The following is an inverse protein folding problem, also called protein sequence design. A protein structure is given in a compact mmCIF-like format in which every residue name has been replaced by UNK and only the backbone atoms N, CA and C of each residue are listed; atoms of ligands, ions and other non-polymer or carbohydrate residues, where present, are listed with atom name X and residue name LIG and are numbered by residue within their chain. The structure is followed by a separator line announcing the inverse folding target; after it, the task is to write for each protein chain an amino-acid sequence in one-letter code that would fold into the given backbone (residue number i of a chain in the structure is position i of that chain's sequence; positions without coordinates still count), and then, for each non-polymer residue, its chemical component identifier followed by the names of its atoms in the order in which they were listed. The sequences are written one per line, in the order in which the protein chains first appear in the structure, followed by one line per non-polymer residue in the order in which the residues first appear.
data_IF_638686295570
#
_entry.id   IF_638686295570
#
_cell.length_a   1.000
_cell.length_b   1.000
_cell.length_c   1.000
_cell.angle_alpha   90.00
_cell.angle_beta   90.00
_cell.angle_gamma   90.00
#
_symmetry.space_group_name_H-M   'P 1'
#
loop_
_entity.id
_entity.type
_entity.pdbx_description
1 polymer ?
#
# COMPACT_ATOMS: atom_id res chain seq x y z
N UNK A 1 25.32 -19.97 -11.14
CA UNK A 1 25.18 -19.37 -10.17
C UNK A 1 24.17 -18.56 -10.45
N UNK A 2 22.92 -18.15 -9.15
CA UNK A 2 21.70 -18.15 -9.40
C UNK A 2 21.85 -16.52 -9.66
N UNK A 3 20.68 -16.01 -10.21
CA UNK A 3 20.55 -14.47 -10.65
C UNK A 3 20.54 -13.79 -9.56
N UNK A 4 20.08 -13.88 -8.08
CA UNK A 4 19.14 -13.31 -6.96
C UNK A 4 21.00 -13.31 -6.20
N UNK A 5 21.98 -14.24 -6.33
CA UNK A 5 23.38 -13.88 -5.45
C UNK A 5 24.09 -13.21 -6.18
N UNK A 6 23.87 -12.71 -7.32
CA UNK A 6 24.74 -11.60 -8.43
C UNK A 6 24.03 -10.18 -7.81
N UNK A 7 22.66 -10.64 -7.28
CA UNK A 7 22.06 -8.92 -7.36
C UNK A 7 22.50 -8.38 -5.59
N UNK A 8 22.48 -9.32 -4.84
CA UNK A 8 22.98 -9.54 -3.33
C UNK A 8 24.53 -8.85 -3.27
N UNK A 9 25.24 -8.92 -4.11
CA UNK A 9 26.51 -9.00 -4.01
C UNK A 9 27.21 -7.62 -3.53
N UNK A 10 26.43 -6.96 -4.55
CA UNK A 10 26.67 -5.59 -4.82
C UNK A 10 26.80 -4.66 -3.63
N UNK A 11 25.16 -5.50 -2.26
CA UNK A 11 25.42 -4.88 -0.96
C UNK A 11 26.42 -6.01 0.08
N UNK A 12 26.99 -6.67 -0.32
CA UNK A 12 27.91 -7.30 0.40
C UNK A 12 27.12 -8.63 0.96
N UNK A 13 26.05 -8.59 0.40
CA UNK A 13 24.84 -9.84 1.40
C UNK A 13 24.72 -11.24 0.64
N UNK A 14 25.07 -12.17 1.50
CA UNK A 14 24.86 -13.61 0.78
C UNK A 14 23.30 -14.24 0.49
N UNK A 15 22.56 -15.03 0.20
CA UNK A 15 21.85 -15.22 0.74
C UNK A 15 20.57 -15.47 1.56
N UNK A 16 21.96 -16.15 2.52
CA UNK A 16 21.54 -16.64 4.18
C UNK A 16 21.52 -15.25 4.87
N UNK A 17 22.26 -13.99 4.29
CA UNK A 17 22.17 -12.92 5.26
C UNK A 17 21.19 -12.31 5.13
N UNK A 18 20.56 -12.77 3.48
CA UNK A 18 18.92 -11.72 3.19
C UNK A 18 18.12 -12.67 3.87
N UNK A 19 18.10 -14.03 4.18
CA UNK A 19 16.62 -14.89 4.48
C UNK A 19 16.66 -14.14 6.05
N UNK A 20 17.87 -14.11 6.76
CA UNK A 20 18.22 -13.75 7.99
C UNK A 20 17.69 -11.96 8.06
N UNK A 21 17.94 -11.26 7.18
CA UNK A 21 16.73 -9.97 7.25
C UNK A 21 15.61 -10.32 6.74
N UNK A 22 14.94 -11.44 6.39
CA UNK A 22 13.56 -11.63 5.78
C UNK A 22 12.64 -11.79 7.17
N UNK A 23 13.03 -12.96 7.77
CA UNK A 23 13.10 -13.37 8.86
C UNK A 23 12.80 -12.16 10.37
N UNK A 24 13.91 -11.63 10.60
CA UNK A 24 14.08 -10.41 11.26
C UNK A 24 13.22 -9.04 11.25
N UNK A 25 12.81 -8.92 9.74
CA UNK A 25 11.26 -8.72 9.50
C UNK A 25 9.86 -9.38 9.43
N UNK A 26 9.69 -10.22 10.07
CA UNK A 26 8.91 -10.79 9.99
C UNK A 26 8.04 -11.09 8.54
N UNK A 27 8.62 -11.27 7.85
CA UNK A 27 8.29 -11.16 5.99
C UNK A 27 7.81 -10.14 5.77
N UNK A 28 7.93 -8.62 6.43
CA UNK A 28 7.16 -7.62 6.35
C UNK A 28 8.01 -6.38 5.76
N UNK A 29 7.67 -5.50 4.88
CA UNK A 29 8.09 -4.49 4.31
C UNK A 29 8.22 -3.45 5.95
N UNK A 30 9.52 -2.66 5.85
CA UNK A 30 9.95 -1.83 7.01
C UNK A 30 9.09 -0.74 7.40
N UNK A 31 9.00 -0.05 6.29
CA UNK A 31 7.91 1.47 5.82
C UNK A 31 6.73 0.72 6.42
N UNK A 32 6.09 -0.18 5.52
CA UNK A 32 4.25 0.07 5.33
C UNK A 32 3.92 -1.45 6.37
N UNK A 33 4.31 -2.29 6.35
CA UNK A 33 4.21 -3.49 7.24
C UNK A 33 3.63 -4.45 6.08
N UNK A 34 3.43 -4.09 5.11
CA UNK A 34 2.74 -5.28 4.28
C UNK A 34 3.88 -6.39 3.69
N UNK A 35 3.21 -7.67 3.96
CA UNK A 35 3.65 -9.11 3.47
C UNK A 35 3.70 -9.34 1.96
N UNK A 36 3.42 -8.40 1.20
CA UNK A 36 3.19 -8.78 -0.08
C UNK A 36 4.82 -7.45 -0.71
N UNK A 37 5.53 -8.55 -1.23
CA UNK A 37 6.59 -7.58 -1.51
C UNK A 37 6.70 -6.62 -2.96
N UNK A 38 5.45 -6.86 -3.24
CA UNK A 38 4.98 -6.38 -4.53
C UNK A 38 6.10 -7.09 -6.05
N UNK A 39 6.26 -7.36 -5.67
CA UNK A 39 7.15 -8.37 -7.44
C UNK A 39 7.07 -9.98 -7.09
N UNK A 40 6.60 -10.60 -8.69
CA UNK A 40 6.70 -12.13 -8.61
C UNK A 40 8.00 -12.88 -7.60
N UNK A 41 7.87 -13.62 -7.21
CA UNK A 41 8.92 -14.28 -6.26
C UNK A 41 8.78 -14.02 -5.32
N UNK A 42 7.91 -13.49 -4.80
CA UNK A 42 8.16 -12.41 -2.68
C UNK A 42 9.44 -11.60 -2.56
N UNK A 43 10.29 -11.76 -3.57
CA UNK A 43 11.09 -10.86 -3.03
C UNK A 43 11.23 -9.39 -2.92
N UNK A 44 11.94 -9.38 -1.51
CA UNK A 44 11.68 -7.73 -1.04
C UNK A 44 12.79 -6.97 -1.95
N UNK A 45 13.07 -5.67 -2.29
CA UNK A 45 13.78 -4.84 -2.39
C UNK A 45 14.87 -4.56 -1.18
N UNK A 46 16.25 -4.68 -1.59
CA UNK A 46 17.25 -4.00 -0.61
C UNK A 46 17.27 -2.73 -0.33
N UNK A 47 17.30 -1.77 0.21
CA UNK A 47 16.87 -0.64 0.73
C UNK A 47 18.54 -0.04 1.23
N UNK A 48 19.14 0.57 0.52
CA UNK A 48 20.40 1.01 1.26
C UNK A 48 20.99 1.94 0.86
N UNK A 49 21.96 2.77 1.40
CA UNK A 49 22.26 4.30 1.46
C UNK A 49 23.13 3.86 -0.08
N UNK A 50 23.14 4.87 -0.93
CA UNK A 50 23.43 5.36 -2.50
C UNK A 50 24.99 5.41 -2.51
N UNK A 51 25.55 5.69 -1.60
CA UNK A 51 27.16 6.44 -1.22
C UNK A 51 28.07 5.13 -0.52
N UNK A 52 27.48 4.96 0.63
CA UNK A 52 27.76 3.96 1.28
C UNK A 52 27.66 2.31 0.78
N UNK A 53 27.11 2.06 0.06
CA UNK A 53 26.13 0.62 0.06
C UNK A 53 25.61 0.10 1.23
N UNK A 54 25.39 0.76 2.47
CA UNK A 54 25.02 -0.11 3.71
C UNK A 54 24.04 -0.33 3.52
N UNK A 55 23.58 -1.36 3.41
CA UNK A 55 21.89 -1.89 3.29
C UNK A 55 21.34 -1.10 4.57
N UNK A 56 19.75 -0.99 4.65
CA UNK A 56 19.15 0.39 5.51
C UNK A 56 18.36 -1.19 6.12
N UNK A 57 17.49 -1.74 5.18
CA UNK A 57 16.46 -2.83 5.41
C UNK A 57 15.53 -3.60 4.29
N UNK A 58 14.86 -4.31 4.23
CA UNK A 58 14.19 -4.55 3.10
C UNK A 58 12.74 -3.69 3.19
N UNK A 59 12.19 -3.81 1.78
CA UNK A 59 10.97 -2.62 1.48
C UNK A 59 10.59 -3.42 0.22
N UNK A 60 8.77 -3.67 0.39
CA UNK A 60 8.26 -3.74 -0.77
C UNK A 60 8.29 -2.87 -1.96
N UNK A 61 8.71 -3.24 -3.42
CA UNK A 61 8.62 -2.49 -4.63
C UNK A 61 8.00 -0.81 -4.22
N UNK A 62 7.05 -1.02 -4.12
CA UNK A 62 6.57 0.58 -3.89
C UNK A 62 6.81 1.41 -3.33
N UNK A 63 7.48 1.09 -1.46
CA UNK A 63 7.90 1.78 -0.62
C UNK A 63 9.78 2.33 -1.10
N UNK A 64 10.15 1.00 -2.13
CA UNK A 64 11.30 1.57 -2.20
C UNK A 64 11.64 1.84 -3.28
N UNK A 65 10.46 2.31 -4.76
CA UNK A 65 10.54 3.21 -5.40
C UNK A 65 10.02 4.73 -5.08
N UNK A 66 9.08 4.85 -3.99
CA UNK A 66 8.87 6.05 -3.63
C UNK A 66 9.68 6.30 -3.00
N UNK A 67 10.63 5.76 -1.87
CA UNK A 67 11.96 6.70 -1.31
C UNK A 67 12.97 7.24 -2.38
N UNK A 68 13.18 6.59 -3.49
CA UNK A 68 13.74 7.18 -4.88
C UNK A 68 13.25 8.10 -5.95
N UNK A 69 11.68 7.68 -5.62
CA UNK A 69 10.81 9.31 -6.42
C UNK A 69 11.30 10.57 -5.52
N UNK A 70 11.62 10.34 -4.28
CA UNK A 70 12.17 11.64 -3.52
C UNK A 70 13.11 11.72 -3.53
N UNK A 71 14.45 11.01 -4.32
CA UNK A 71 15.97 11.18 -3.80
C UNK A 71 16.51 10.59 -2.39
N UNK A 72 15.39 10.14 -1.91
CA UNK A 72 15.83 9.26 -0.55
C UNK A 72 16.28 10.57 0.37
N UNK A 73 15.58 12.10 0.25
CA UNK A 73 15.72 12.91 0.77
C UNK A 73 14.57 12.98 2.02
N UNK A 74 14.94 12.79 3.04
CA UNK A 74 13.53 12.98 4.45
C UNK A 74 13.19 14.45 4.42
N UNK A 75 13.94 15.86 4.30
CA UNK A 75 13.36 17.01 3.72
C UNK A 75 11.98 17.08 3.08
N UNK A 76 12.26 16.33 1.52
CA UNK A 76 11.33 16.37 0.51
C UNK A 76 9.79 15.09 0.80
N UNK A 77 10.20 14.31 1.92
CA UNK A 77 9.16 13.45 1.67
C UNK A 77 8.34 13.59 3.37
N UNK A 78 9.12 15.04 3.82
CA UNK A 78 8.06 15.47 5.08
C UNK A 78 7.05 16.81 3.78
N UNK A 79 7.87 17.39 3.18
CA UNK A 79 6.81 18.42 2.23
C UNK A 79 6.20 17.69 1.51
N UNK A 80 5.88 16.22 0.93
CA UNK A 80 5.48 15.97 0.20
C UNK A 80 4.06 15.03 1.54
N UNK A 81 4.49 14.78 2.43
CA UNK A 81 3.36 14.46 3.60
C UNK A 81 2.40 16.26 4.22
N UNK A 82 3.15 16.94 4.36
CA UNK A 82 2.55 18.09 4.50
C UNK A 82 1.58 18.74 3.32
N UNK A 83 1.97 18.73 2.31
CA UNK A 83 1.00 18.96 0.97
C UNK A 83 0.10 18.44 0.63
N UNK A 84 -0.24 16.63 1.33
CA UNK A 84 -1.27 16.07 1.35
C UNK A 84 -1.63 16.27 2.52
N UNK A 85 -1.52 16.96 3.87
CA UNK A 85 -2.29 17.41 4.39
C UNK A 85 -2.48 18.73 4.31
N UNK A 86 -2.39 19.76 3.55
CA UNK A 86 -3.09 20.90 3.50
C UNK A 86 -3.63 21.26 2.21
N UNK A 87 -3.55 20.74 1.38
CA UNK A 87 -4.13 20.23 0.25
C UNK A 87 -5.89 19.46 0.51
N UNK A 88 -5.88 18.21 0.98
CA UNK A 88 -6.81 17.87 1.49
C UNK A 88 -7.45 18.46 2.39
N UNK A 89 -8.99 18.97 2.42
CA UNK A 89 -10.02 18.53 2.87
C UNK A 89 -10.02 16.86 3.18
N UNK A 90 -9.16 16.39 3.89
CA UNK A 90 -9.13 14.96 3.28
C UNK A 90 -10.62 14.35 3.56
N UNK A 91 -11.89 14.57 3.09
CA UNK A 91 -12.97 13.92 3.03
C UNK A 91 -12.16 11.85 2.25
N UNK A 92 -12.13 11.77 3.47
CA UNK A 92 -11.76 10.25 2.85
C UNK A 92 -13.40 9.50 2.66
N UNK A 93 -13.13 8.94 0.84
CA UNK A 93 -14.18 8.62 1.02
C UNK A 93 -14.90 7.56 1.30
N UNK A 94 -14.61 7.06 2.47
CA UNK A 94 -14.99 6.79 3.64
C UNK A 94 -16.29 7.41 5.13
N UNK A 95 -15.88 8.24 4.70
CA UNK A 95 -16.24 9.78 5.81
C UNK A 95 -17.44 10.34 4.66
N UNK A 96 -17.28 10.30 3.51
CA UNK A 96 -18.67 11.13 2.88
C UNK A 96 -20.02 10.68 3.08
N UNK A 97 -20.69 11.75 3.49
CA UNK A 97 -22.13 11.57 3.10
C UNK A 97 -22.90 10.34 2.34
N UNK A 98 -23.42 9.78 2.69
CA UNK A 98 -24.38 8.20 2.15
C UNK A 98 -24.39 8.39 0.53
N UNK A 99 -25.03 9.77 -0.40
CA UNK A 99 -24.99 9.92 -1.50
C UNK A 99 -24.02 10.09 -2.24
N UNK A 100 -22.82 10.99 -1.59
CA UNK A 100 -21.53 10.98 -2.53
C UNK A 100 -20.65 9.74 -2.50
N UNK A 101 -21.01 9.08 -1.09
CA UNK A 101 -20.11 7.76 -1.07
C UNK A 101 -20.84 6.57 -1.53
N UNK A 102 -22.13 6.49 -2.30
CA UNK A 102 -22.52 5.52 -2.86
C UNK A 102 -21.95 5.87 -4.56
N UNK A 103 -22.28 7.28 -5.03
CA UNK A 103 -21.62 7.68 -6.06
C UNK A 103 -20.01 7.07 -6.46
N UNK A 104 -19.48 7.66 -5.30
CA UNK A 104 -17.95 7.12 -5.25
C UNK A 104 -17.89 5.39 -5.38
N UNK A 105 -18.43 4.57 -4.41
CA UNK A 105 -18.59 3.20 -5.19
C UNK A 105 -19.18 2.87 -6.19
N UNK A 106 -19.82 3.39 -6.81
CA UNK A 106 -20.23 2.83 -8.19
C UNK A 106 -19.02 3.02 -9.12
N UNK A 107 -18.22 4.35 -8.99
CA UNK A 107 -17.20 4.63 -9.92
C UNK A 107 -16.11 3.76 -9.48
N UNK A 108 -16.11 3.05 -8.52
CA UNK A 108 -14.71 2.00 -7.80
C UNK A 108 -15.15 1.00 -7.56
N UNK A 109 -15.34 0.05 -8.48
CA UNK A 109 -15.88 -1.68 -8.72
C UNK A 109 -15.15 -2.46 -7.75
N UNK A 110 -13.49 -2.00 -7.70
CA UNK A 110 -12.86 -2.83 -7.19
C UNK A 110 -12.94 -3.06 -5.78
N UNK A 111 -13.90 -1.37 -4.73
CA UNK A 111 -13.12 -1.44 -3.82
C UNK A 111 -14.44 -2.80 -2.70
N UNK A 112 -13.76 -3.80 -2.06
CA UNK A 112 -14.38 -4.57 -0.62
C UNK A 112 -15.69 -4.40 -0.51
N UNK A 113 -16.66 -4.78 -0.05
CA UNK A 113 -18.14 -4.43 0.67
C UNK A 113 -17.47 -3.86 1.74
N UNK A 114 -17.07 -5.38 2.53
CA UNK A 114 -16.60 -5.25 3.88
C UNK A 114 -15.83 -3.81 4.19
N UNK A 115 -14.81 -2.90 3.51
CA UNK A 115 -14.51 -1.62 3.56
C UNK A 115 -15.15 -0.97 4.29
N UNK A 116 -16.83 -1.10 3.89
CA UNK A 116 -17.78 0.39 4.08
C UNK A 116 -19.04 -0.19 4.48
N UNK A 117 -19.37 -1.50 4.70
CA UNK A 117 -20.26 -1.83 5.54
C UNK A 117 -20.06 -3.08 5.86
N UNK A 118 -20.72 -3.35 7.33
CA UNK A 118 -20.54 -4.45 7.74
C UNK A 118 -22.22 -5.70 6.97
N UNK A 119 -22.95 -4.88 6.85
CA UNK A 119 -23.88 -5.84 6.23
C UNK A 119 -23.67 -6.58 5.21
N UNK A 120 -24.19 -7.44 5.02
CA UNK A 120 -24.03 -8.74 3.87
C UNK A 120 -24.96 -8.42 2.85
N UNK A 121 -24.25 -8.73 1.70
CA UNK A 121 -25.72 -8.65 0.25
C UNK A 121 -26.71 -10.05 0.82
N UNK A 122 -27.77 -9.54 0.10
CA UNK A 122 -28.84 -10.38 -0.40
C UNK A 122 -28.64 -11.37 -1.31
N UNK A 123 -29.09 -13.03 -0.71
CA UNK A 123 -28.75 -13.93 -2.07
C UNK A 123 -29.29 -13.30 -3.07
N UNK A 124 -27.97 -13.66 -4.32
CA UNK A 124 -28.60 -12.84 -5.57
C UNK A 124 -28.55 -11.70 -5.68
N UNK A 125 -28.24 -10.19 -4.77
CA UNK A 125 -28.11 -9.30 -5.06
C UNK A 125 -26.84 -9.04 -5.96
N UNK A 126 -26.85 -7.93 -6.67
CA UNK A 126 -25.87 -7.65 -7.40
C UNK A 126 -25.41 -5.98 -6.46
N UNK A 127 -23.91 -5.87 -6.62
CA UNK A 127 -23.30 -4.97 -6.33
C UNK A 127 -24.12 -3.61 -5.68
N UNK A 128 -24.75 -2.84 -7.31
CA UNK A 128 -25.58 -1.74 -7.64
C UNK A 128 -27.07 -1.55 -6.25
N UNK A 129 -27.45 -2.87 -6.67
CA UNK A 129 -28.51 -2.62 -5.78
C UNK A 129 -28.34 -2.56 -4.29
N UNK A 130 -26.78 -3.43 -3.69
CA UNK A 130 -26.79 -3.31 -2.63
C UNK A 130 -26.27 -2.54 -2.46
N UNK A 131 -25.43 -1.16 -2.49
CA UNK A 131 -25.02 0.33 -2.14
C UNK A 131 -26.45 1.22 -2.69
N UNK A 132 -27.13 0.79 -3.23
CA UNK A 132 -28.61 1.92 -3.25
C UNK A 132 -29.24 1.44 -1.84
N UNK A 133 -29.60 -0.25 -1.35
CA UNK A 133 -29.91 -0.38 -0.33
C UNK A 133 -29.24 0.40 0.81
N UNK A 134 -28.17 0.16 1.04
CA UNK A 134 -27.38 0.14 2.37
C UNK A 134 -27.35 1.57 2.72
N UNK A 135 -26.95 2.46 1.31
CA UNK A 135 -26.61 4.04 1.52
C UNK A 135 -27.89 5.07 1.17
N UNK A 136 -28.66 4.66 0.28
CA UNK A 136 -29.71 5.36 -0.02
C UNK A 136 -31.23 5.02 1.00
N UNK A 137 -31.66 3.79 1.19
CA UNK A 137 -33.10 3.61 1.21
C UNK A 137 -33.54 4.27 2.42
N UNK A 138 -33.17 5.65 2.49
CA UNK A 138 -33.90 6.37 3.48
C UNK A 138 -34.01 8.28 3.59
N UNK A 139 -33.87 8.12 1.78
CA UNK A 139 -34.10 9.83 1.77
C UNK A 139 -34.68 9.88 0.28
N UNK A 140 -35.70 9.22 0.41
CA UNK A 140 -37.05 9.68 -1.09
C UNK A 140 -37.79 10.38 -0.22
N UNK A 141 -37.98 12.02 -0.63
CA UNK A 141 -39.38 12.65 -0.56
C UNK A 141 -40.55 11.80 -1.02
#
# INVERSE_FOLDING_TARGET
MDARSRSLRKYGLTLLDYDEMVKAQDGRCRICGTTESGVAGEVWAVDHNHVTLRVRALLCNDCNAGLGFFDDDPARLREAAHYLETVEERLRWSELPPTEKAEYLFAHLTISDRSWTDEPRRQGEKREAFIRRVLLAQRTP
#
